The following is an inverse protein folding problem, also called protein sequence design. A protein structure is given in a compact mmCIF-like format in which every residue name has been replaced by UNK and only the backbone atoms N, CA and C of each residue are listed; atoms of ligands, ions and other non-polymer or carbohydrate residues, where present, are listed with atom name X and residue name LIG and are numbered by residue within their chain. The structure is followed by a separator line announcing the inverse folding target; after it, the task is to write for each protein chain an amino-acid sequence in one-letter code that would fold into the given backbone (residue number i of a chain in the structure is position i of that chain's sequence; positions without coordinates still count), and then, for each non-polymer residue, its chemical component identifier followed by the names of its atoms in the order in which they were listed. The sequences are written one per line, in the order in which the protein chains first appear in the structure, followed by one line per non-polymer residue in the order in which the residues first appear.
data_IF_312542639256
#
_entry.id   IF_312542639256
#
_cell.length_a   1.000
_cell.length_b   1.000
_cell.length_c   1.000
_cell.angle_alpha   90.00
_cell.angle_beta   90.00
_cell.angle_gamma   90.00
#
_symmetry.space_group_name_H-M   'P 1'
#
loop_
_entity.id
_entity.type
_entity.pdbx_description
1 polymer ?
#
# COMPACT_ATOMS: atom_id res chain seq x y z
N UNK A 1 17.41 14.70 5.87
CA UNK A 1 15.80 13.60 6.36
C UNK A 1 15.08 15.06 5.85
N UNK A 2 14.19 15.26 5.09
CA UNK A 2 13.41 15.93 4.53
C UNK A 2 11.48 15.15 5.03
N UNK A 3 11.13 16.04 6.63
CA UNK A 3 9.78 15.34 6.61
C UNK A 3 9.26 16.34 5.56
N UNK A 4 8.27 16.11 5.00
CA UNK A 4 7.21 16.14 3.56
C UNK A 4 6.09 16.00 4.78
N UNK A 5 5.14 16.72 4.50
CA UNK A 5 3.37 17.07 5.39
C UNK A 5 2.72 15.92 4.35
N UNK A 6 1.79 15.47 4.72
CA UNK A 6 0.75 14.30 4.22
C UNK A 6 0.06 15.61 3.15
N UNK A 7 0.25 15.34 2.08
CA UNK A 7 -0.68 15.78 0.86
C UNK A 7 -0.04 16.61 -0.21
N UNK A 8 1.16 16.56 0.27
CA UNK A 8 2.21 17.11 -1.44
C UNK A 8 2.53 15.88 -2.14
N UNK A 9 1.79 15.77 -3.21
CA UNK A 9 1.86 14.98 -4.62
C UNK A 9 3.58 15.18 -4.34
N UNK A 10 3.84 13.58 -4.93
CA UNK A 10 5.49 12.99 -5.52
C UNK A 10 6.16 13.08 -4.30
N UNK A 11 6.72 11.08 -4.65
CA UNK A 11 7.55 11.23 -5.90
C UNK A 11 7.20 10.13 -7.04
N UNK A 12 6.71 9.64 -7.62
CA UNK A 12 5.79 9.35 -8.77
C UNK A 12 7.48 8.56 -9.56
N UNK A 13 8.60 9.34 -9.93
CA UNK A 13 9.33 9.25 -10.38
C UNK A 13 9.94 7.76 -10.27
N UNK A 14 10.58 7.30 -9.06
CA UNK A 14 11.05 6.56 -9.00
C UNK A 14 10.42 4.85 -9.60
N UNK A 15 9.35 5.00 -8.68
CA UNK A 15 8.12 4.10 -8.93
C UNK A 15 7.96 3.68 -10.19
N UNK A 16 7.68 4.39 -11.11
CA UNK A 16 7.34 4.43 -12.72
C UNK A 16 8.92 3.79 -13.20
N UNK A 17 9.97 4.53 -12.71
CA UNK A 17 11.08 3.64 -12.89
C UNK A 17 11.40 2.36 -13.20
N UNK A 18 10.71 1.95 -12.07
CA UNK A 18 10.91 0.60 -11.52
C UNK A 18 10.22 -0.87 -12.15
N UNK A 19 8.80 -0.20 -12.36
CA UNK A 19 8.06 -0.82 -13.23
C UNK A 19 7.47 -0.88 -14.59
N UNK A 20 8.70 -0.10 -15.12
CA UNK A 20 9.33 -0.05 -17.04
C UNK A 20 10.17 -1.26 -16.83
N UNK A 21 10.80 -1.68 -15.82
CA UNK A 21 11.90 -2.19 -15.53
C UNK A 21 11.77 -3.77 -15.42
N UNK A 22 10.25 -3.78 -15.67
CA UNK A 22 9.73 -5.25 -15.25
C UNK A 22 9.99 -6.20 -14.52
N UNK A 23 10.84 -5.91 -13.16
CA UNK A 23 11.25 -5.91 -11.68
C UNK A 23 10.76 -6.51 -10.64
N UNK A 24 10.54 -7.63 -10.03
CA UNK A 24 9.62 -7.47 -9.04
C UNK A 24 10.35 -6.46 -8.06
N UNK A 25 9.61 -5.45 -7.66
CA UNK A 25 9.74 -4.46 -6.89
C UNK A 25 9.57 -4.22 -5.54
N UNK A 26 9.72 -4.23 -4.21
CA UNK A 26 9.67 -3.62 -3.03
C UNK A 26 9.11 -2.34 -3.07
N UNK A 27 8.90 -1.80 -2.31
CA UNK A 27 8.18 -0.55 -1.79
C UNK A 27 8.26 -0.28 -0.33
N UNK A 28 8.79 0.17 0.10
CA UNK A 28 8.84 0.39 1.79
C UNK A 28 8.69 2.12 2.25
N UNK A 29 7.85 2.16 2.98
CA UNK A 29 6.72 3.64 3.59
C UNK A 29 7.47 3.92 4.98
N UNK A 30 8.00 4.92 5.14
CA UNK A 30 7.95 5.50 6.78
C UNK A 30 6.97 5.43 7.57
N UNK A 31 5.34 4.92 6.87
CA UNK A 31 4.16 5.22 7.75
C UNK A 31 3.15 4.11 7.31
N UNK A 32 1.92 3.50 7.84
CA UNK A 32 1.24 3.19 7.06
C UNK A 32 -0.05 3.92 6.49
N UNK A 33 -0.45 5.25 6.98
CA UNK A 33 -0.84 6.04 6.24
C UNK A 33 -0.39 6.28 4.93
N UNK A 34 1.03 6.30 4.77
CA UNK A 34 1.68 6.38 3.71
C UNK A 34 1.80 5.35 2.96
N UNK A 35 1.58 4.21 3.22
CA UNK A 35 1.42 3.10 2.70
C UNK A 35 0.02 2.81 1.69
N UNK A 36 -1.21 3.32 2.85
CA UNK A 36 -2.40 3.17 2.35
C UNK A 36 -2.69 4.09 1.36
N UNK A 37 -1.91 5.44 1.35
CA UNK A 37 -2.35 6.46 -0.11
C UNK A 37 -1.65 6.15 -0.95
N UNK A 38 -0.72 5.54 -0.84
CA UNK A 38 0.58 5.05 -1.96
C UNK A 38 -0.26 3.62 -2.70
N UNK A 39 -0.85 3.19 -2.39
CA UNK A 39 -1.11 1.82 -2.44
C UNK A 39 -2.72 2.09 -3.30
N UNK A 40 -3.56 2.30 -2.31
CA UNK A 40 -5.08 3.10 -3.09
C UNK A 40 -4.85 4.05 -4.13
N UNK A 41 -4.29 5.36 -4.00
CA UNK A 41 -4.21 6.71 -5.22
C UNK A 41 -3.03 6.29 -6.08
N UNK A 42 -2.01 6.18 -5.57
CA UNK A 42 -0.65 6.79 -6.36
C UNK A 42 -0.51 5.32 -7.11
N UNK A 43 -1.06 4.66 -6.57
CA UNK A 43 -0.36 2.96 -7.23
C UNK A 43 -1.71 2.77 -8.62
N UNK A 44 -2.92 2.45 -8.71
CA UNK A 44 -3.67 2.78 -9.58
C UNK A 44 -3.78 3.24 -10.85
N UNK A 45 -3.19 4.90 -10.52
CA UNK A 45 -2.26 5.49 -11.48
C UNK A 45 -1.50 5.27 -12.47
N UNK A 46 -0.61 4.81 -11.80
CA UNK A 46 0.83 4.33 -12.47
C UNK A 46 1.11 3.27 -13.04
N UNK A 47 -0.33 1.82 -12.73
CA UNK A 47 -0.85 0.77 -13.01
C UNK A 47 -1.37 1.10 -14.82
N UNK A 48 -2.08 2.27 -14.74
CA UNK A 48 -3.10 2.92 -15.66
C UNK A 48 -2.11 3.45 -16.75
N UNK A 49 -1.41 4.74 -16.05
CA UNK A 49 -0.13 4.83 -17.32
C UNK A 49 0.58 4.09 -17.76
N UNK A 50 0.76 3.22 -17.30
CA UNK A 50 2.01 2.13 -17.90
C UNK A 50 1.65 0.84 -18.15
N UNK A 51 0.00 0.36 -18.80
CA UNK A 51 -0.73 -0.51 -18.80
C UNK A 51 0.33 -1.81 -18.30
N UNK A 52 0.44 -1.89 -16.45
CA UNK A 52 0.86 -3.18 -16.23
C UNK A 52 -0.44 -4.13 -16.12
N UNK A 53 -0.08 -5.24 -16.39
CA UNK A 53 -0.66 -6.54 -15.77
C UNK A 53 -0.54 -7.14 -14.54
N UNK A 54 0.80 -7.16 -13.71
CA UNK A 54 1.30 -7.28 -12.80
C UNK A 54 0.41 -7.46 -11.80
N UNK A 55 0.68 -8.36 -10.65
CA UNK A 55 -0.16 -8.26 -9.05
C UNK A 55 0.62 -7.90 -8.32
N UNK A 56 -0.29 -6.73 -7.67
CA UNK A 56 -0.15 -5.93 -6.69
C UNK A 56 0.01 -6.52 -5.28
N UNK A 57 0.79 -6.29 -4.35
CA UNK A 57 -0.18 -6.57 -3.06
C UNK A 57 0.91 -5.90 -1.73
N UNK A 58 -0.49 -5.69 -0.89
CA UNK A 58 0.03 -4.75 0.62
C UNK A 58 0.14 -5.79 1.69
N UNK A 59 1.63 -5.27 1.93
CA UNK A 59 2.06 -6.23 3.03
C UNK A 59 2.35 -5.39 4.37
N UNK A 60 1.13 -5.67 5.70
CA UNK A 60 1.27 -4.81 6.42
C UNK A 60 1.58 -5.66 7.72
N UNK A 61 2.09 -5.38 9.19
CA UNK A 61 1.77 -6.05 10.34
C UNK A 61 0.78 -7.08 11.01
N UNK A 62 0.86 -8.22 11.30
CA UNK A 62 -0.27 -8.97 11.56
C UNK A 62 -0.95 -8.64 12.61
N UNK A 63 -0.67 -7.61 13.39
CA UNK A 63 -1.91 -6.65 14.31
C UNK A 63 -2.58 -5.93 13.49
N UNK A 64 -2.46 -5.79 12.29
CA UNK A 64 -3.62 -5.00 10.89
C UNK A 64 -4.54 -5.59 10.71
N UNK A 65 -4.45 -6.93 10.92
CA UNK A 65 -5.61 -7.94 10.13
C UNK A 65 -6.50 -8.23 10.89
N UNK A 66 -7.83 -8.16 10.73
CA UNK A 66 -8.94 -8.77 12.07
C UNK A 66 -8.46 -10.39 11.81
N UNK A 67 -8.13 -11.04 12.86
CA UNK A 67 -8.72 -12.25 13.19
C UNK A 67 -9.74 -12.77 13.51
N UNK A 68 -10.52 -13.76 12.41
CA UNK A 68 -12.09 -14.14 12.47
C UNK A 68 -11.92 -15.04 13.79
N UNK A 69 -11.34 -15.65 14.40
CA UNK A 69 -11.64 -16.20 15.17
C UNK A 69 -11.89 -15.35 16.26
N UNK A 70 -11.28 -14.71 16.33
CA UNK A 70 -11.01 -13.01 17.45
C UNK A 70 -12.76 -12.45 17.41
N UNK A 71 -12.54 -12.10 16.15
CA UNK A 71 -14.01 -11.39 15.87
C UNK A 71 -15.31 -12.02 15.92
N UNK A 72 -15.34 -13.62 15.81
CA UNK A 72 -16.57 -14.63 16.41
C UNK A 72 -16.79 -14.44 17.82
N UNK A 73 -15.75 -14.54 18.52
CA UNK A 73 -15.71 -14.78 19.94
C UNK A 73 -16.22 -13.18 20.76
N UNK A 74 -15.89 -12.41 19.91
CA UNK A 74 -16.49 -10.81 20.44
C UNK A 74 -17.59 -10.91 20.25
N UNK A 75 -17.88 -10.58 19.21
CA UNK A 75 -19.32 -10.87 18.60
C UNK A 75 -20.13 -11.37 19.17
N UNK A 76 -20.11 -12.91 19.41
CA UNK A 76 -20.97 -14.01 20.48
C UNK A 76 -21.05 -13.49 21.66
N UNK A 77 -20.44 -12.56 22.19
CA UNK A 77 -20.49 -12.25 23.50
C UNK A 77 -21.15 -10.74 23.79
N UNK A 78 -21.18 -10.35 22.51
CA UNK A 78 -22.31 -8.45 22.36
C UNK A 78 -23.84 -8.98 21.91
N UNK A 79 -24.12 -10.64 21.71
CA UNK A 79 -25.33 -10.62 21.41
C UNK A 79 -25.97 -11.32 22.80
#
# INVERSE_FOLDING_TARGET
MQKRGPGQGKPMPILCLHYVLGKKTIISTGSKALQDQLYSRDLPTIIEALDYDGTTALLKGRSNYLCFRTFRSANAQWR
#
